data_IF_550336262697
#
_entry.id   IF_550336262697
#
_cell.length_a   1.000
_cell.length_b   1.000
_cell.length_c   1.000
_cell.angle_alpha   90.00
_cell.angle_beta   90.00
_cell.angle_gamma   90.00
#
_symmetry.space_group_name_H-M   'P 1'
#
loop_
_entity.id
_entity.type
_entity.pdbx_description
1 polymer ?
#
# COMPACT_ATOMS: atom_id res chain seq x y z
N UNK A 1 -12.72 1.48 9.25
CA UNK A 1 -12.25 0.37 9.21
C UNK A 1 -10.77 0.53 8.29
N UNK A 2 -9.80 0.19 9.28
CA UNK A 2 -8.30 0.45 9.49
C UNK A 2 -7.61 -0.30 8.00
N UNK A 3 -6.71 0.42 7.41
CA UNK A 3 -6.54 0.14 6.33
C UNK A 3 -5.07 -0.45 5.71
N UNK A 4 -4.04 -1.30 5.99
CA UNK A 4 -2.47 -1.30 5.61
C UNK A 4 -2.34 -1.87 4.27
N UNK A 5 -1.46 -0.51 3.88
CA UNK A 5 -0.75 -0.68 2.38
C UNK A 5 0.71 -0.01 2.48
N UNK A 6 1.43 -0.45 1.61
CA UNK A 6 2.87 0.31 1.16
C UNK A 6 2.26 1.29 0.05
N UNK A 7 2.63 2.92 0.16
CA UNK A 7 2.74 3.67 -1.09
C UNK A 7 4.29 3.14 -1.56
N UNK A 8 4.38 3.18 -3.03
CA UNK A 8 5.60 3.59 -3.39
C UNK A 8 5.78 4.93 -3.77
N UNK A 9 7.39 5.28 -3.62
CA UNK A 9 7.92 6.88 -4.15
C UNK A 9 8.51 6.68 -5.08
N UNK A 10 8.50 8.13 -5.53
CA UNK A 10 9.81 7.87 -7.11
C UNK A 10 11.22 7.98 -6.51
N UNK A 11 11.55 8.55 -5.30
CA UNK A 11 12.41 8.68 -4.68
C UNK A 11 12.97 7.89 -3.01
N UNK A 12 14.01 7.63 -2.53
CA UNK A 12 13.78 7.55 -1.24
C UNK A 12 13.64 8.64 -0.78
N UNK A 13 13.22 8.69 0.82
CA UNK A 13 13.05 9.64 1.99
C UNK A 13 14.23 10.57 1.92
N UNK A 14 14.36 11.53 1.85
CA UNK A 14 15.22 12.51 2.65
C UNK A 14 15.20 12.68 3.88
N UNK A 15 16.28 12.94 4.81
CA UNK A 15 16.15 13.40 6.11
C UNK A 15 15.87 14.69 6.62
N UNK A 16 15.67 15.92 5.06
CA UNK A 16 15.04 16.92 5.30
C UNK A 16 13.41 16.49 4.98
N UNK A 17 13.37 15.76 4.18
CA UNK A 17 11.48 15.11 3.98
C UNK A 17 11.31 14.60 5.20
N UNK A 18 11.85 13.37 6.10
CA UNK A 18 11.47 13.00 7.19
C UNK A 18 11.06 14.11 7.84
N UNK A 19 12.30 15.00 8.48
CA UNK A 19 12.01 16.24 9.44
C UNK A 19 10.97 16.85 8.96
N UNK A 20 10.48 17.29 7.74
CA UNK A 20 9.32 17.71 7.36
C UNK A 20 8.25 17.11 7.24
N UNK A 21 7.99 15.66 7.51
CA UNK A 21 6.76 14.44 7.63
C UNK A 21 6.70 14.39 9.28
N UNK A 22 7.46 15.06 9.96
CA UNK A 22 7.49 14.70 11.58
C UNK A 22 6.81 15.43 12.01
N UNK A 23 7.17 17.01 11.70
CA UNK A 23 6.51 18.18 11.87
C UNK A 23 5.05 18.42 11.54
N UNK A 24 5.01 17.83 10.34
CA UNK A 24 3.52 18.34 9.58
C UNK A 24 2.22 17.18 10.30
N UNK A 25 1.85 18.37 10.72
CA UNK A 25 0.15 17.81 11.36
C UNK A 25 -0.63 16.84 11.13
N UNK A 26 -0.69 17.02 9.86
CA UNK A 26 -1.44 15.97 8.65
C UNK A 26 -0.70 14.42 9.16
N UNK A 27 0.55 13.90 9.26
CA UNK A 27 1.19 13.42 9.16
C UNK A 27 2.39 12.60 10.45
N UNK A 28 1.72 13.58 11.82
CA UNK A 28 2.18 12.94 13.05
C UNK A 28 1.49 12.28 13.65
N UNK A 29 0.04 11.74 13.55
CA UNK A 29 -0.69 10.50 13.97
C UNK A 29 0.00 9.39 13.62
N UNK A 30 1.05 9.40 12.91
CA UNK A 30 1.67 7.46 13.07
C UNK A 30 0.64 7.08 12.08
N UNK A 31 0.09 7.19 11.38
CA UNK A 31 -0.62 6.50 10.51
C UNK A 31 0.22 6.25 9.11
N UNK A 32 1.21 7.02 9.01
CA UNK A 32 2.56 6.94 7.98
C UNK A 32 3.47 6.64 8.54
N UNK A 33 4.66 5.61 8.24
CA UNK A 33 5.96 5.32 8.43
C UNK A 33 7.18 5.42 7.67
N UNK A 34 8.02 5.58 7.46
CA UNK A 34 9.03 5.49 6.43
C UNK A 34 10.36 4.73 7.13
N UNK A 35 10.95 4.14 6.27
CA UNK A 35 12.31 3.51 6.10
C UNK A 35 13.33 4.86 5.83
N UNK A 36 13.95 5.31 6.65
CA UNK A 36 14.94 6.46 6.05
C UNK A 36 16.63 5.70 5.73
N UNK A 37 17.25 5.83 4.57
CA UNK A 37 18.80 5.98 4.58
C UNK A 37 19.48 6.11 5.35
N UNK A 38 20.18 5.04 5.49
CA UNK A 38 21.55 5.53 6.40
C UNK A 38 22.22 6.53 6.13
N UNK A 39 23.25 7.26 6.85
CA UNK A 39 23.93 8.48 6.46
C UNK A 39 25.01 8.10 5.84
N UNK A 40 25.87 6.92 5.71
CA UNK A 40 26.86 6.72 5.21
C UNK A 40 26.56 5.17 4.69
N UNK A 41 25.97 5.16 3.45
CA UNK A 41 26.14 3.87 2.69
C UNK A 41 27.09 2.81 2.50
N UNK A 42 28.39 3.51 2.34
CA UNK A 42 29.81 3.14 2.14
C UNK A 42 30.14 2.31 3.46
N UNK A 43 29.43 2.77 4.68
CA UNK A 43 29.91 2.05 5.99
C UNK A 43 29.07 0.81 6.66
N UNK A 44 28.32 0.49 5.57
CA UNK A 44 27.56 -0.55 5.65
C UNK A 44 27.18 -1.75 4.73
N UNK A 45 28.19 -2.47 3.95
CA UNK A 45 27.88 -2.37 2.61
C UNK A 45 27.15 -3.84 2.34
N UNK A 46 26.51 -3.87 3.53
CA UNK A 46 24.92 -4.97 3.32
C UNK A 46 24.22 -4.29 2.30
N UNK A 47 23.88 -4.52 1.42
CA UNK A 47 22.74 -3.93 0.39
C UNK A 47 21.37 -3.87 0.93
N UNK A 48 21.29 -2.15 1.25
CA UNK A 48 20.43 -2.22 2.13
C UNK A 48 18.90 -2.60 0.85
N UNK A 49 17.86 -3.15 0.61
CA UNK A 49 17.07 -3.56 -0.24
C UNK A 49 16.75 -2.34 -0.16
N UNK A 50 16.73 -1.44 -1.62
CA UNK A 50 16.20 -0.41 -2.17
C UNK A 50 14.79 -0.38 -1.98
N UNK A 51 13.87 -1.20 -1.77
CA UNK A 51 12.17 -1.45 -1.65
C UNK A 51 11.83 -0.82 -0.64
N UNK A 52 12.14 -1.22 0.67
CA UNK A 52 11.62 -0.61 1.97
C UNK A 52 12.34 1.30 1.98
N UNK A 53 13.48 1.86 1.24
CA UNK A 53 13.13 2.81 1.33
C UNK A 53 12.37 3.56 0.14
N UNK A 54 12.24 3.01 -0.51
CA UNK A 54 11.07 3.78 -1.64
C UNK A 54 9.64 3.70 -1.03
N UNK A 55 9.69 2.89 -0.04
CA UNK A 55 7.83 2.20 0.69
C UNK A 55 7.78 3.16 1.83
N UNK A 56 6.65 4.07 1.57
CA UNK A 56 5.49 4.12 3.19
C UNK A 56 4.61 3.35 3.51
N UNK A 57 4.79 2.95 5.06
CA UNK A 57 3.64 1.87 5.54
C UNK A 57 2.86 3.24 5.84
N UNK A 58 1.72 2.69 5.22
CA UNK A 58 0.18 3.47 5.72
C UNK A 58 -0.63 2.53 6.37
N UNK A 59 -1.59 2.68 7.62
CA UNK A 59 -1.89 2.43 8.57
C UNK A 59 -3.75 3.66 8.87
N UNK A 60 -4.33 3.74 8.11
CA UNK A 60 -5.47 4.51 7.54
C UNK A 60 -6.92 3.89 7.56
N UNK A 61 -7.93 5.05 8.52
CA UNK A 61 -9.23 4.68 8.63
C UNK A 61 -9.61 5.20 7.99
N UNK A 62 -10.30 4.48 6.84
CA UNK A 62 -11.33 4.73 5.56
C UNK A 62 -12.59 4.00 5.39
N UNK A 63 -13.21 4.41 4.42
CA UNK A 63 -14.65 3.20 4.28
C UNK A 63 -13.79 2.67 3.30
N UNK A 64 -13.23 2.54 2.03
CA UNK A 64 -12.38 1.93 1.05
C UNK A 64 -10.69 1.97 1.22
N UNK A 65 -10.34 0.69 0.13
CA UNK A 65 -8.86 0.81 0.26
C UNK A 65 -8.57 2.02 -0.71
N UNK A 66 -9.07 2.51 -1.66
CA UNK A 66 -9.18 3.29 -2.67
C UNK A 66 -9.20 5.04 -2.07
N UNK A 67 -10.41 5.07 -0.81
CA UNK A 67 -9.96 6.22 -0.02
C UNK A 67 -8.90 6.27 0.80
N UNK A 68 -8.57 5.47 1.64
CA UNK A 68 -7.25 5.19 2.49
C UNK A 68 -6.09 5.87 1.25
N UNK A 69 -6.05 4.94 0.14
CA UNK A 69 -4.81 5.87 -0.40
C UNK A 69 -4.85 7.00 -1.19
N UNK A 70 -5.63 7.49 -1.22
CA UNK A 70 -6.55 8.82 -1.82
C UNK A 70 -6.23 9.61 -1.12
N UNK A 71 -6.01 9.49 0.10
CA UNK A 71 -6.18 10.16 1.40
C UNK A 71 -4.49 9.96 2.48
N UNK A 72 -3.57 9.32 2.16
CA UNK A 72 -2.40 9.03 2.25
C UNK A 72 -1.58 10.02 1.34
N UNK A 73 -1.94 9.47 -0.33
CA UNK A 73 -1.21 10.77 -1.28
C UNK A 73 -1.55 12.07 -1.19
N UNK A 74 -2.53 12.61 -0.78
CA UNK A 74 -2.90 13.72 -0.07
C UNK A 74 -1.89 14.30 0.93
N UNK A 75 -1.76 13.36 1.77
CA UNK A 75 -0.86 13.78 2.83
C UNK A 75 0.34 14.02 2.12
N UNK A 76 0.69 13.03 1.51
CA UNK A 76 2.35 12.51 1.26
C UNK A 76 2.72 13.92 0.29
N UNK A 77 1.48 14.53 -0.70
CA UNK A 77 1.99 15.40 -1.21
C UNK A 77 1.93 17.02 -0.76
N UNK A 78 1.69 17.07 0.39
CA UNK A 78 2.03 18.42 1.30
C UNK A 78 3.46 18.59 1.87
N UNK A 79 4.63 17.41 1.49
CA UNK A 79 5.79 17.34 1.91
C UNK A 79 6.36 17.69 0.29
N UNK A 80 7.70 18.59 0.25
CA UNK A 80 7.79 19.17 -1.29
C UNK A 80 9.06 18.11 -1.49
N UNK A 81 8.63 18.38 -3.22
CA UNK A 81 9.53 16.81 -3.43
C UNK A 81 8.98 15.42 -3.51
N UNK A 82 8.51 15.27 -2.11
CA UNK A 82 7.85 13.47 -2.28
C UNK A 82 6.65 13.01 -3.26
N UNK A 83 6.91 11.89 -4.07
CA UNK A 83 5.96 11.69 -5.32
C UNK A 83 5.43 10.68 -4.65
N UNK A 84 4.03 9.78 -4.96
CA UNK A 84 3.43 8.52 -4.88
C UNK A 84 3.58 7.93 -6.43
N UNK A 85 4.07 7.13 -6.35
CA UNK A 85 3.83 6.51 -7.82
C UNK A 85 3.32 5.16 -7.91
N UNK A 86 2.98 4.18 -7.15
CA UNK A 86 2.45 3.31 -6.64
C UNK A 86 1.94 2.56 -5.41
N UNK A 87 0.95 1.58 -5.52
CA UNK A 87 0.65 1.18 -3.93
C UNK A 87 0.52 -0.56 -4.72
N UNK A 88 0.99 -0.66 -3.06
CA UNK A 88 1.41 -2.27 -2.60
C UNK A 88 0.29 -2.58 -1.30
N UNK A 89 -0.21 -4.28 -1.38
CA UNK A 89 -0.30 -4.91 0.04
C UNK A 89 0.73 -5.54 0.22
N UNK A 90 0.84 -5.47 1.73
CA UNK A 90 1.40 -6.54 2.65
C UNK A 90 1.06 -8.07 2.20
N UNK A 91 2.36 -9.06 1.79
CA UNK A 91 2.27 -10.20 1.40
C UNK A 91 1.70 -11.02 2.89
N UNK A 92 2.31 -10.45 4.18
CA UNK A 92 2.08 -11.28 5.45
C UNK A 92 0.63 -10.47 5.81
N UNK A 93 -0.24 -11.25 6.13
CA UNK A 93 -1.70 -10.53 6.86
C UNK A 93 -2.29 -11.71 8.11
N UNK A 94 -2.75 -10.57 8.88
CA UNK A 94 -3.61 -11.05 9.95
C UNK A 94 -4.86 -11.49 9.13
N UNK A 95 -5.68 -12.19 10.45
CA UNK A 95 -6.91 -13.13 10.03
C UNK A 95 -7.85 -11.82 9.41
N UNK A 96 -8.02 -10.85 10.18
CA UNK A 96 -9.07 -9.86 9.84
C UNK A 96 -8.91 -9.05 8.64
N UNK A 97 -6.94 -8.97 8.34
CA UNK A 97 -6.79 -7.87 7.25
C UNK A 97 -7.05 -8.65 5.65
N UNK A 98 -6.84 -10.59 5.82
CA UNK A 98 -7.45 -11.24 5.38
C UNK A 98 -8.74 -11.61 4.42
N UNK A 99 -9.01 -11.52 5.34
CA UNK A 99 -10.99 -10.74 5.89
C UNK A 99 -11.60 -9.89 4.97
N UNK A 100 -10.80 -8.25 5.53
CA UNK A 100 -10.91 -7.79 4.51
C UNK A 100 -10.35 -7.79 2.86
N UNK A 101 -9.37 -7.80 2.43
CA UNK A 101 -8.94 -8.43 1.26
C UNK A 101 -9.41 -9.70 0.13
N UNK A 102 -10.36 -10.19 1.06
CA UNK A 102 -11.61 -11.26 0.11
C UNK A 102 -12.49 -10.86 -0.13
N UNK A 103 -12.85 -9.89 1.03
CA UNK A 103 -14.27 -9.29 1.15
C UNK A 103 -15.59 -9.88 2.09
N UNK A 104 -14.90 -11.91 1.92
CA UNK A 104 -15.34 -12.28 2.98
C UNK A 104 -14.99 -11.78 4.69
N UNK A 105 -16.51 -11.65 5.30
CA UNK A 105 -16.79 -11.12 6.67
C UNK A 105 -15.37 -12.34 8.03
N UNK A 106 -14.82 -11.33 8.64
CA UNK A 106 -14.15 -12.02 9.56
C UNK A 106 -14.48 -12.84 10.24
N UNK A 107 -15.92 -12.88 10.30
CA UNK A 107 -16.25 -14.31 11.37
C UNK A 107 -16.21 -15.69 10.50
N UNK A 108 -16.31 -15.41 9.04
CA UNK A 108 -16.42 -16.65 8.34
C UNK A 108 -15.33 -17.51 7.94
N UNK A 109 -14.09 -15.99 7.50
CA UNK A 109 -12.47 -16.63 7.73
C UNK A 109 -12.28 -17.12 8.83
N UNK A 110 -12.73 -16.46 10.19
CA UNK A 110 -12.62 -17.23 11.15
C UNK A 110 -13.16 -18.62 11.40
N UNK A 111 -14.26 -18.73 10.68
CA UNK A 111 -14.54 -20.38 10.36
C UNK A 111 -13.30 -21.28 9.71
N UNK A 112 -13.70 -20.47 8.34
CA UNK A 112 -12.41 -21.66 7.67
C UNK A 112 -11.15 -21.54 8.09
N UNK A 113 -10.65 -20.69 9.22
CA UNK A 113 -9.33 -20.96 9.95
C UNK A 113 -9.09 -22.09 10.79
N UNK A 114 -10.50 -22.85 10.56
CA UNK A 114 -10.09 -24.24 11.45
C UNK A 114 -10.54 -25.47 10.68
N UNK A 115 -10.62 -25.03 9.63
CA UNK A 115 -10.90 -26.27 8.89
C UNK A 115 -9.91 -26.53 8.41
N UNK A 116 -9.77 -28.40 7.87
CA UNK A 116 -8.57 -28.98 7.63
C UNK A 116 -8.13 -28.42 6.24
N UNK A 117 -6.87 -27.78 6.18
CA UNK A 117 -6.00 -27.90 4.80
C UNK A 117 -5.95 -25.89 4.62
N UNK A 118 -6.71 -25.25 5.65
CA UNK A 118 -6.40 -23.92 5.66
C UNK A 118 -4.50 -23.32 6.04
N UNK A 119 -4.43 -22.96 5.46
CA UNK A 119 -3.04 -22.45 5.39
C UNK A 119 -2.67 -22.05 6.85
N UNK A 120 -1.28 -22.81 7.26
CA UNK A 120 -0.06 -22.74 8.59
C UNK A 120 -0.12 -21.44 8.71
N UNK A 121 -0.21 -20.92 9.87
CA UNK A 121 0.36 -19.85 9.71
C UNK A 121 2.15 -19.23 9.90
N UNK A 122 2.49 -17.99 9.51
CA UNK A 122 3.69 -17.93 9.25
C UNK A 122 4.70 -17.30 10.08
N UNK A 123 3.53 -16.90 11.25
CA UNK A 123 4.59 -16.56 12.32
C UNK A 123 2.78 -16.51 13.68
N UNK A 124 3.68 -17.05 14.90
CA UNK A 124 2.33 -17.62 16.22
C UNK A 124 2.91 -16.69 17.39
N UNK A 125 4.22 -16.19 17.19
CA UNK A 125 4.41 -15.68 18.08
C UNK A 125 3.16 -13.95 18.48
N UNK A 126 2.88 -13.38 19.19
CA UNK A 126 1.72 -12.90 19.41
C UNK A 126 0.79 -12.86 18.39
N UNK A 127 0.78 -11.43 17.70
CA UNK A 127 -0.22 -11.38 16.34
C UNK A 127 -0.29 -12.64 15.62
N UNK A 128 -0.98 -13.35 15.20
CA UNK A 128 -0.89 -14.29 14.31
C UNK A 128 -0.89 -13.96 12.91
N UNK A 129 -0.06 -14.18 11.70
CA UNK A 129 0.38 -13.90 10.41
C UNK A 129 0.07 -14.95 9.86
N UNK A 130 -0.68 -14.57 8.34
CA UNK A 130 -0.51 -15.72 7.48
C UNK A 130 -0.15 -15.17 6.03
N UNK A 131 0.54 -15.93 5.14
CA UNK A 131 0.76 -15.24 3.95
C UNK A 131 -0.40 -15.38 3.14
N UNK A 132 -0.67 -14.31 2.33
CA UNK A 132 -1.97 -13.99 2.06
C UNK A 132 -2.36 -14.74 0.58
N UNK A 133 -1.13 -14.96 -0.49
CA UNK A 133 -1.08 -15.94 -1.21
C UNK A 133 -1.49 -17.14 -0.97
N UNK A 134 -1.39 -18.00 -0.16
CA UNK A 134 -1.51 -19.33 0.79
C UNK A 134 -3.17 -19.11 0.82
N UNK A 135 -3.54 -17.79 1.25
CA UNK A 135 -4.75 -18.13 1.92
C UNK A 135 -5.76 -17.94 0.75
N UNK A 136 -5.59 -16.70 -0.10
CA UNK A 136 -6.03 -16.43 -1.20
C UNK A 136 -6.23 -17.72 -2.54
N UNK A 137 -5.23 -18.71 -2.44
CA UNK A 137 -5.20 -20.13 -3.11
C UNK A 137 -6.33 -20.74 -2.72
N UNK A 138 -6.16 -21.18 -1.28
CA UNK A 138 -6.91 -21.65 -0.58
C UNK A 138 -8.31 -21.33 -0.99
N UNK A 139 -8.61 -20.49 -0.59
CA UNK A 139 -10.03 -19.58 -0.78
C UNK A 139 -10.98 -19.52 -2.15
N UNK A 140 -9.76 -20.09 -3.33
CA UNK A 140 -10.39 -19.89 -4.68
C UNK A 140 -10.41 -20.98 -4.86
N UNK A 141 -9.72 -22.31 -4.10
CA UNK A 141 -9.61 -23.91 -4.26
C UNK A 141 -11.58 -24.30 -3.42
N UNK A 142 -11.39 -23.54 -2.53
CA UNK A 142 -13.26 -24.03 -1.90
C UNK A 142 -13.99 -22.95 -2.83
N UNK A 143 -13.80 -22.62 -3.78
CA UNK A 143 -14.62 -22.11 -5.01
C UNK A 143 -15.41 -19.96 -4.63
N UNK A 144 -14.72 -19.68 -3.39
CA UNK A 144 -14.79 -18.37 -3.61
C UNK A 144 -13.88 -16.97 -4.53
N UNK A 145 -14.72 -16.60 -4.78
CA UNK A 145 -14.35 -15.31 -5.76
C UNK A 145 -12.97 -14.46 -5.27
N UNK A 146 -11.94 -14.70 -4.73
CA UNK A 146 -11.16 -13.94 -4.73
C UNK A 146 -10.64 -13.40 -5.70
N UNK A 147 -10.16 -11.88 -6.08
CA UNK A 147 -9.58 -11.46 -7.24
C UNK A 147 -8.04 -11.56 -6.78
N UNK A 148 -7.15 -11.30 -7.75
CA UNK A 148 -5.46 -11.99 -7.47
C UNK A 148 -4.98 -10.31 -7.00
N UNK A 149 -5.96 -9.26 -8.04
CA UNK A 149 -5.38 -7.79 -7.59
C UNK A 149 -7.12 -7.18 -7.43
N UNK A 150 -7.15 -6.83 -5.70
CA UNK A 150 -8.36 -6.06 -5.60
C UNK A 150 -8.53 -4.86 -5.88
N UNK A 151 -9.85 -4.37 -6.64
CA UNK A 151 -9.87 -3.59 -7.86
C UNK A 151 -9.19 -2.35 -6.99
N UNK A 152 -10.11 -1.73 -6.11
CA UNK A 152 -9.80 -0.55 -5.61
C UNK A 152 -7.99 -0.05 -5.40
N UNK A 153 -7.27 -1.31 -5.30
CA UNK A 153 -5.92 -1.23 -5.65
C UNK A 153 -5.08 -0.83 -6.95
N UNK A 154 -6.23 -1.72 -7.65
CA UNK A 154 -5.44 -1.77 -9.12
C UNK A 154 -6.09 -0.48 -9.83
N UNK A 155 -7.10 0.86 -9.14
CA UNK A 155 -7.78 1.89 -9.40
C UNK A 155 -6.45 2.72 -8.97
N UNK A 156 -6.40 2.53 -8.27
CA UNK A 156 -5.42 3.46 -6.94
C UNK A 156 -3.53 2.96 -8.11
N UNK A 157 -2.97 2.13 -8.55
CA UNK A 157 -1.84 1.57 -8.87
C UNK A 157 -2.26 2.59 -10.63
N UNK A 158 -3.19 2.11 -11.42
CA UNK A 158 -3.26 2.77 -12.28
C UNK A 158 -3.53 4.57 -12.50
N UNK A 159 -4.26 5.08 -11.79
CA UNK A 159 -4.16 6.65 -11.34
C UNK A 159 -2.61 7.22 -10.97
N UNK A 160 -2.32 6.58 -10.14
CA UNK A 160 -0.88 6.71 -9.64
C UNK A 160 0.29 6.83 -10.73
N UNK A 161 0.57 5.75 -11.67
CA UNK A 161 1.08 5.73 -12.53
C UNK A 161 0.78 6.81 -13.60
N UNK A 162 -0.35 6.64 -14.24
CA UNK A 162 -0.82 8.12 -15.31
C UNK A 162 -0.67 9.51 -14.58
N UNK A 163 -1.06 9.75 -13.31
CA UNK A 163 -0.35 11.14 -12.61
C UNK A 163 1.36 11.09 -12.58
N UNK A 164 2.00 10.22 -12.62
CA UNK A 164 3.56 10.55 -13.37
C UNK A 164 4.16 10.45 -14.40
N UNK A 165 3.31 9.72 -14.80
CA UNK A 165 3.57 9.49 -16.22
C UNK A 165 3.44 11.32 -16.87
N UNK A 166 2.34 11.52 -16.96
CA UNK A 166 1.76 13.04 -17.02
C UNK A 166 2.64 13.82 -15.99
N UNK A 167 3.20 13.99 -15.34
CA UNK A 167 4.16 14.96 -14.50
C UNK A 167 5.09 15.48 -15.19
N UNK A 168 5.58 17.05 -15.35
CA UNK A 168 6.44 17.56 -16.71
C UNK A 168 6.16 17.01 -17.75
N UNK A 169 4.77 16.27 -18.82
CA UNK A 169 4.90 15.94 -20.07
C UNK A 169 3.91 16.94 -20.51
N UNK A 170 4.28 17.66 -21.67
CA UNK A 170 3.85 18.43 -22.62
C UNK A 170 2.79 17.80 -23.12
N UNK A 171 1.62 17.53 -22.72
CA UNK A 171 0.36 16.97 -23.64
C UNK A 171 -0.63 18.23 -23.45
N UNK A 172 -1.45 17.75 -25.15
CA UNK A 172 -2.42 18.72 -25.25
C UNK A 172 -3.57 18.49 -24.60
N UNK A 173 -4.19 19.48 -24.18
CA UNK A 173 -5.50 19.37 -23.37
C UNK A 173 -6.78 18.15 -24.49
N UNK A 174 -6.28 18.55 -25.67
CA UNK A 174 -7.48 17.91 -26.28
C UNK A 174 -6.66 16.44 -26.69
N UNK A 175 -5.86 16.22 -26.11
CA UNK A 175 -5.53 14.66 -26.14
C UNK A 175 -5.79 14.12 -24.84
N UNK A 176 -5.49 14.62 -23.92
CA UNK A 176 -6.55 14.18 -22.48
C UNK A 176 -8.18 13.73 -22.78
N UNK A 177 -8.51 14.96 -23.32
CA UNK A 177 -9.77 14.75 -23.51
C UNK A 177 -10.31 13.38 -24.32
N UNK A 178 -9.60 13.60 -25.53
CA UNK A 178 -10.03 12.33 -26.43
C UNK A 178 -9.79 11.18 -25.51
N UNK A 179 -8.25 10.81 -24.11
CA UNK A 179 -8.28 9.34 -23.78
C UNK A 179 -9.15 9.63 -22.50
N UNK A 180 -10.50 10.61 -22.65
CA UNK A 180 -11.56 10.49 -21.58
C UNK A 180 -10.90 10.87 -19.91
N UNK A 181 -9.73 11.28 -20.37
CA UNK A 181 -9.16 12.08 -18.47
C UNK A 181 -9.64 13.20 -18.32
N UNK A 182 -9.67 14.15 -17.40
CA UNK A 182 -10.34 15.31 -17.20
C UNK A 182 -9.30 16.43 -17.19
N UNK A 183 -9.49 17.03 -18.12
CA UNK A 183 -8.85 18.73 -18.28
C UNK A 183 -9.12 19.57 -17.28
N UNK A 184 -8.60 19.35 -16.39
CA UNK A 184 -8.42 20.17 -15.13
C UNK A 184 -7.90 21.97 -15.63
#
# INVERSE_FOLDING_TARGET
MEWNFGVLLKQPVTHEQADAFDHCDALADGAISYTLAPDAPDAHPHAVDPVPLHTLNCDIEAPTLLDAVAEAVRRIRLVDGLRAVGVSLPATVTLDEAAQRSGLGARALGALSREPGFPDPVAVEGTVFYDWDRVAAFLRDIGESVPDVPRDLAIAEHALRLADALDGAEVQPGLLKALGLPTT
#
